data_IF_567156380959
#
_entry.id   IF_567156380959
#
_cell.length_a   1.000
_cell.length_b   1.000
_cell.length_c   1.000
_cell.angle_alpha   90.00
_cell.angle_beta   90.00
_cell.angle_gamma   90.00
#
_symmetry.space_group_name_H-M   'P 1'
#
loop_
_entity.id
_entity.type
_entity.pdbx_description
1 polymer ?
#
# COMPACT_ATOMS: atom_id res chain seq x y z
N UNK A 1 -8.55 -12.27 10.19
CA UNK A 1 -7.96 -12.56 8.91
C UNK A 1 -7.88 -14.46 8.65
N UNK A 2 -8.23 -14.67 9.81
CA UNK A 2 -9.11 -16.25 9.68
C UNK A 2 -10.53 -16.27 9.77
N UNK A 3 -11.14 -15.13 10.51
CA UNK A 3 -12.65 -15.30 9.69
C UNK A 3 -12.77 -15.21 8.45
N UNK A 4 -13.91 -16.15 7.90
CA UNK A 4 -14.27 -16.07 6.56
C UNK A 4 -14.37 -14.65 6.09
N UNK A 5 -15.59 -13.69 6.88
CA UNK A 5 -15.80 -12.47 6.21
C UNK A 5 -14.49 -12.07 5.98
N UNK A 6 -13.31 -11.84 6.52
CA UNK A 6 -12.42 -11.01 5.88
C UNK A 6 -11.86 -11.39 4.26
N UNK A 7 -12.38 -12.28 4.13
CA UNK A 7 -11.80 -12.82 2.59
C UNK A 7 -13.04 -12.61 1.38
N UNK A 8 -13.74 -12.79 2.04
CA UNK A 8 -15.23 -12.84 1.18
C UNK A 8 -15.83 -11.14 1.38
N UNK A 9 -15.79 -10.42 1.64
CA UNK A 9 -16.39 -8.72 2.10
C UNK A 9 -15.03 -7.52 1.92
N UNK A 10 -14.70 -7.78 0.57
CA UNK A 10 -13.44 -7.47 0.41
C UNK A 10 -14.52 -6.12 -0.83
N UNK A 11 -14.64 -4.37 -0.12
CA UNK A 11 -15.21 -4.01 -1.31
C UNK A 11 -15.66 -2.98 -0.49
N UNK A 12 -17.17 -2.33 -0.72
CA UNK A 12 -17.82 -1.55 -0.06
C UNK A 12 -18.30 -2.04 1.80
N UNK A 13 -17.92 -0.82 2.06
CA UNK A 13 -18.05 -0.52 3.69
C UNK A 13 -19.45 -1.57 3.52
N UNK A 14 -20.57 -0.66 3.23
CA UNK A 14 -21.45 -0.82 3.46
C UNK A 14 -21.96 -2.38 3.79
N UNK A 15 -20.99 -3.54 2.92
CA UNK A 15 -20.84 -4.94 3.24
C UNK A 15 -20.39 -5.31 4.09
N UNK A 16 -19.21 -4.45 4.31
CA UNK A 16 -17.91 -4.79 5.74
C UNK A 16 -19.43 -4.87 7.02
N UNK A 17 -19.92 -3.66 6.86
CA UNK A 17 -20.52 -3.58 8.26
C UNK A 17 -21.40 -4.44 8.61
N UNK A 18 -22.02 -5.08 7.34
CA UNK A 18 -23.32 -6.66 7.93
C UNK A 18 -22.27 -7.55 8.00
N UNK A 19 -20.96 -7.43 8.40
CA UNK A 19 -20.11 -8.71 8.68
C UNK A 19 -20.43 -9.28 9.97
N UNK A 20 -20.28 -10.57 10.37
CA UNK A 20 -20.07 -11.17 11.51
C UNK A 20 -19.29 -10.56 12.83
N UNK A 21 -18.33 -10.31 12.30
CA UNK A 21 -17.08 -9.77 13.01
C UNK A 21 -17.56 -8.51 13.71
N UNK A 22 -17.81 -7.10 12.87
CA UNK A 22 -18.41 -6.41 12.74
C UNK A 22 -20.46 -6.63 13.82
N UNK A 23 -21.24 -6.59 13.41
CA UNK A 23 -21.88 -7.07 13.96
C UNK A 23 -21.97 -7.38 15.78
N UNK A 24 -21.19 -8.42 15.70
CA UNK A 24 -20.83 -9.16 16.78
C UNK A 24 -19.49 -8.24 17.87
N UNK A 25 -19.05 -7.64 17.38
CA UNK A 25 -18.01 -6.49 18.35
C UNK A 25 -18.44 -5.12 18.26
N UNK A 26 -18.85 -4.51 17.49
CA UNK A 26 -19.20 -3.40 17.43
C UNK A 26 -20.19 -2.73 18.81
N UNK A 27 -20.91 -3.17 19.59
CA UNK A 27 -21.90 -3.09 20.38
C UNK A 27 -20.97 -2.93 21.90
N UNK A 28 -19.71 -3.49 21.95
CA UNK A 28 -18.58 -3.95 22.69
C UNK A 28 -17.48 -2.80 23.31
N UNK A 29 -17.45 -1.88 22.30
CA UNK A 29 -16.36 -0.49 21.98
C UNK A 29 -17.25 0.53 21.52
N UNK A 30 -16.46 1.74 22.29
CA UNK A 30 -16.67 2.87 21.81
C UNK A 30 -16.07 3.76 21.12
N UNK A 31 -14.68 3.15 20.71
CA UNK A 31 -13.57 3.74 19.95
C UNK A 31 -13.13 2.52 18.76
N UNK A 32 -12.83 2.94 18.02
CA UNK A 32 -12.04 2.08 16.85
C UNK A 32 -10.84 2.39 16.38
N UNK A 33 -9.98 1.69 17.24
CA UNK A 33 -8.55 2.49 16.79
C UNK A 33 -7.65 1.00 15.75
N UNK A 34 -7.24 2.16 14.19
CA UNK A 34 -6.76 1.29 13.90
C UNK A 34 -5.14 1.37 13.52
N UNK A 35 -4.33 0.51 14.13
CA UNK A 35 -2.67 0.41 14.13
C UNK A 35 -2.53 0.10 13.21
N UNK A 36 -2.73 -0.79 12.03
CA UNK A 36 -2.03 -1.84 11.02
C UNK A 36 -1.90 -1.20 10.09
N UNK A 37 -1.03 -0.67 9.96
CA UNK A 37 -0.26 0.41 8.40
C UNK A 37 0.01 -0.92 7.66
N UNK A 38 0.82 -2.14 8.08
CA UNK A 38 1.21 -2.77 7.03
C UNK A 38 0.54 -3.76 6.41
N UNK A 39 -0.89 -3.27 6.49
CA UNK A 39 -2.56 -3.83 6.24
C UNK A 39 -3.21 -2.66 6.24
N UNK A 40 -2.96 -1.29 5.71
CA UNK A 40 -3.89 -0.49 5.79
C UNK A 40 -4.72 -0.08 4.27
N UNK A 41 -4.08 -0.89 3.41
CA UNK A 41 -4.21 -1.18 2.30
C UNK A 41 -5.39 -1.87 1.46
N UNK A 42 -5.99 -2.34 2.28
CA UNK A 42 -7.04 -3.57 2.56
C UNK A 42 -8.11 -2.77 2.61
N UNK A 43 -9.13 -3.32 1.64
CA UNK A 43 -10.43 -3.08 2.21
C UNK A 43 -10.81 -4.25 3.13
N UNK A 44 -11.23 -4.40 4.18
CA UNK A 44 -11.54 -5.88 4.77
C UNK A 44 -12.16 -5.54 6.39
N UNK A 45 -12.94 -6.20 6.63
CA UNK A 45 -14.32 -5.64 7.92
C UNK A 45 -13.19 -5.25 8.87
N UNK A 46 -12.50 -6.00 9.33
CA UNK A 46 -11.74 -5.01 10.54
C UNK A 46 -10.67 -4.25 10.12
N UNK A 47 -10.52 -4.13 9.31
CA UNK A 47 -9.83 -2.85 8.85
C UNK A 47 -11.21 -1.56 8.74
N UNK A 48 -11.99 -1.52 8.03
CA UNK A 48 -12.63 -0.41 7.28
C UNK A 48 -14.05 -0.79 7.99
N UNK A 49 -14.41 -1.62 8.38
CA UNK A 49 -15.84 -2.32 8.42
C UNK A 49 -16.90 -1.33 9.81
N UNK A 50 -15.75 -1.16 11.05
CA UNK A 50 -15.75 -0.11 12.13
C UNK A 50 -16.08 1.40 11.55
N UNK A 51 -15.68 2.00 10.27
CA UNK A 51 -15.21 3.31 10.29
C UNK A 51 -16.36 4.09 10.49
N UNK A 52 -17.17 3.60 9.92
CA UNK A 52 -19.00 4.14 9.90
C UNK A 52 -19.83 3.99 10.94
N UNK A 53 -19.29 3.08 12.23
CA UNK A 53 -20.08 2.45 13.47
C UNK A 53 -19.84 3.12 14.43
N UNK A 54 -18.29 3.34 14.50
CA UNK A 54 -17.50 4.11 15.78
C UNK A 54 -16.53 5.57 15.23
N UNK A 55 -16.81 6.11 16.54
CA UNK A 55 -15.50 6.61 16.55
C UNK A 55 -14.02 6.07 16.03
N UNK A 56 -13.53 6.54 14.97
CA UNK A 56 -12.25 5.96 14.07
C UNK A 56 -10.84 6.68 13.81
N UNK A 57 -10.04 6.67 14.94
CA UNK A 57 -8.65 7.20 15.04
C UNK A 57 -7.63 5.87 14.57
N UNK A 58 -6.24 6.64 14.38
CA UNK A 58 -5.28 6.40 14.02
C UNK A 58 -4.51 5.87 15.40
N UNK A 59 -4.09 4.95 15.38
CA UNK A 59 -3.15 4.22 16.34
C UNK A 59 -1.27 4.98 16.31
N UNK A 60 -0.81 4.64 17.54
CA UNK A 60 0.84 5.65 17.08
C UNK A 60 1.42 5.03 16.31
N UNK A 61 1.14 3.46 15.93
CA UNK A 61 2.25 3.35 14.59
C UNK A 61 2.07 3.80 13.35
N UNK A 62 0.56 3.57 12.98
CA UNK A 62 -0.08 4.45 11.93
C UNK A 62 0.43 5.88 11.92
N UNK A 63 -0.04 6.54 13.10
CA UNK A 63 0.41 8.00 13.12
C UNK A 63 1.78 8.54 12.52
N UNK A 64 2.91 7.36 12.87
CA UNK A 64 4.38 7.62 12.88
C UNK A 64 4.47 7.15 11.27
N UNK A 65 4.14 6.40 10.99
CA UNK A 65 4.34 6.28 9.45
C UNK A 65 3.76 7.03 8.25
N UNK A 66 2.42 7.61 8.77
CA UNK A 66 2.14 8.58 8.22
C UNK A 66 2.98 10.19 7.61
N UNK A 67 3.04 10.15 9.13
CA UNK A 67 3.80 11.62 9.72
C UNK A 67 5.59 11.32 8.73
N UNK A 68 6.55 10.31 8.92
CA UNK A 68 7.46 10.18 8.44
C UNK A 68 6.83 9.88 6.25
N UNK A 69 5.95 9.11 5.96
CA UNK A 69 5.53 9.21 4.38
C UNK A 69 5.33 11.13 3.71
N UNK A 70 4.62 11.13 4.67
CA UNK A 70 4.22 12.85 4.75
C UNK A 70 5.25 13.83 4.34
N UNK A 71 6.19 14.02 5.10
CA UNK A 71 7.60 14.51 4.96
C UNK A 71 8.27 14.37 3.66
N UNK A 72 7.76 13.07 3.14
CA UNK A 72 8.78 12.64 2.26
C UNK A 72 8.04 12.04 0.92
N UNK A 73 6.56 12.87 1.05
CA UNK A 73 6.03 13.07 -0.36
C UNK A 73 5.74 14.54 -0.50
N UNK A 74 5.51 15.63 0.87
CA UNK A 74 5.09 16.87 0.64
C UNK A 74 6.61 17.94 0.40
N UNK A 75 7.27 17.84 1.35
CA UNK A 75 8.59 18.33 1.31
C UNK A 75 9.84 17.76 1.11
N UNK A 76 10.44 16.61 0.55
CA UNK A 76 11.23 15.67 0.71
C UNK A 76 12.90 17.07 0.68
N UNK A 77 14.01 16.39 1.86
CA UNK A 77 15.06 16.68 1.37
C UNK A 77 15.79 16.36 0.01
N UNK A 78 16.67 17.59 -0.44
CA UNK A 78 16.86 17.03 -1.94
C UNK A 78 18.62 17.01 -1.81
N UNK A 79 18.87 16.14 -2.63
CA UNK A 79 18.41 14.79 -3.91
C UNK A 79 17.93 13.92 -3.33
N UNK A 80 16.48 13.89 -3.41
CA UNK A 80 15.37 12.66 -3.31
C UNK A 80 15.45 11.24 -4.43
N UNK A 81 16.23 10.65 -3.75
CA UNK A 81 16.18 9.14 -4.82
C UNK A 81 15.22 8.35 -4.74
N UNK A 82 13.70 7.78 -5.32
CA UNK A 82 13.81 6.74 -5.04
C UNK A 82 14.27 5.33 -5.59
N UNK A 83 14.70 4.17 -4.70
CA UNK A 83 14.99 3.32 -5.09
C UNK A 83 13.43 2.22 -5.37
N UNK A 84 13.32 1.57 -6.24
CA UNK A 84 12.10 1.27 -7.04
C UNK A 84 12.63 -0.63 -7.45
N UNK A 85 12.23 -1.55 -6.91
CA UNK A 85 12.33 -3.26 -7.21
C UNK A 85 11.34 -3.98 -6.78
N UNK A 86 11.85 -5.29 -7.50
CA UNK A 86 9.97 -6.23 -7.07
C UNK A 86 10.33 -7.17 -8.51
N UNK A 87 9.46 -8.20 -8.36
CA UNK A 87 8.84 -8.76 -9.25
C UNK A 87 7.59 -8.41 -10.02
N UNK A 88 7.13 -7.22 -9.80
CA UNK A 88 5.82 -6.87 -9.80
C UNK A 88 6.32 -5.28 -10.79
N UNK A 89 6.91 -5.65 -12.32
CA UNK A 89 7.17 -4.72 -12.74
C UNK A 89 6.26 -2.99 -13.29
N UNK A 90 4.73 -3.68 -13.20
CA UNK A 90 3.91 -2.79 -13.62
C UNK A 90 3.31 -1.49 -12.60
N UNK A 91 3.30 -2.66 -11.41
CA UNK A 91 3.28 -1.55 -9.99
C UNK A 91 4.43 -0.40 -9.87
N UNK A 92 5.61 -1.21 -9.89
CA UNK A 92 6.54 -0.21 -9.92
C UNK A 92 7.02 0.83 -10.71
N UNK A 93 6.55 0.69 -12.15
CA UNK A 93 6.57 1.55 -12.90
C UNK A 93 5.69 2.49 -12.76
N UNK A 94 4.97 2.66 -12.27
CA UNK A 94 3.41 3.42 -12.23
C UNK A 94 3.63 4.44 -10.80
N UNK A 95 4.44 3.71 -9.82
CA UNK A 95 4.76 4.55 -8.59
C UNK A 95 5.79 5.70 -9.40
N UNK A 96 6.79 4.82 -10.07
CA UNK A 96 7.91 6.09 -10.53
C UNK A 96 7.68 7.20 -11.49
N UNK A 97 6.61 6.75 -12.27
CA UNK A 97 5.63 7.39 -12.91
C UNK A 97 5.16 9.47 -12.47
N UNK A 98 4.70 8.68 -11.41
CA UNK A 98 3.63 9.41 -10.33
C UNK A 98 4.44 10.28 -10.03
N UNK A 99 5.85 9.77 -9.36
CA UNK A 99 6.58 10.29 -8.70
C UNK A 99 7.61 11.56 -9.30
N UNK A 100 7.26 11.05 -10.44
CA UNK A 100 8.55 12.16 -11.32
C UNK A 100 7.41 13.38 -12.08
N UNK A 101 5.67 12.90 -12.21
CA UNK A 101 5.55 13.57 -12.96
C UNK A 101 4.85 14.87 -11.84
N UNK A 102 4.69 14.13 -10.34
CA UNK A 102 4.29 15.15 -9.45
C UNK A 102 5.89 15.66 -8.84
N UNK A 103 7.19 15.71 -9.57
CA UNK A 103 8.37 16.29 -9.16
C UNK A 103 8.37 15.90 -7.62
N UNK A 104 7.96 14.71 -6.79
CA UNK A 104 8.49 14.11 -5.79
C UNK A 104 9.82 13.79 -5.16
N UNK A 105 10.36 13.05 -6.38
CA UNK A 105 11.89 12.55 -6.85
C UNK A 105 12.84 13.17 -7.70
N UNK A 106 14.00 13.30 -7.45
CA UNK A 106 14.55 13.94 -8.54
C UNK A 106 14.98 12.90 -9.57
N UNK A 107 15.24 11.45 -8.86
CA UNK A 107 15.65 10.61 -9.77
C UNK A 107 14.94 9.10 -9.23
N UNK A 108 14.90 8.00 -10.07
CA UNK A 108 14.34 6.90 -10.31
C UNK A 108 15.75 5.81 -10.30
N UNK A 109 16.51 5.25 -9.59
CA UNK A 109 16.88 3.60 -9.62
C UNK A 109 16.12 2.32 -9.46
N UNK A 110 16.21 1.76 -10.43
CA UNK A 110 15.62 0.59 -10.55
C UNK A 110 16.37 -0.36 -10.88
N UNK A 111 16.13 -1.93 -9.24
CA UNK A 111 16.51 -2.93 -9.32
C UNK A 111 16.16 -4.07 -9.63
N UNK A 112 16.49 -5.54 -9.26
CA UNK A 112 16.13 -6.55 -9.54
C UNK A 112 15.35 -7.06 -10.67
N UNK A 113 14.06 -7.82 -10.41
CA UNK A 113 13.08 -7.89 -12.10
C UNK A 113 13.13 -6.62 -12.66
N UNK A 114 12.25 -5.84 -11.78
CA UNK A 114 12.35 -4.29 -12.61
C UNK A 114 13.20 -3.59 -12.98
N UNK A 115 14.73 -3.63 -12.65
CA UNK A 115 15.72 -2.95 -13.22
C UNK A 115 16.18 -3.78 -14.60
N UNK A 116 16.16 -5.48 -14.18
CA UNK A 116 16.08 -6.22 -15.71
C UNK A 116 15.26 -5.60 -16.75
N UNK A 117 13.80 -5.56 -16.43
CA UNK A 117 13.12 -5.16 -17.43
C UNK A 117 13.02 -3.90 -18.03
N UNK A 118 13.72 -2.55 -17.30
CA UNK A 118 14.05 -1.46 -17.70
C UNK A 118 15.48 -1.32 -18.60
N UNK A 119 16.59 -2.40 -18.14
CA UNK A 119 17.78 -2.91 -19.80
C UNK A 119 17.39 -3.18 -20.50
N UNK A 120 16.06 -4.21 -20.71
CA UNK A 120 15.70 -5.06 -21.83
C UNK A 120 14.81 -3.67 -22.74
N UNK A 121 14.25 -2.91 -22.04
CA UNK A 121 13.31 -1.80 -22.62
C UNK A 121 13.95 -0.81 -23.41
N UNK A 122 15.71 -0.63 -22.98
CA UNK A 122 16.58 -0.26 -23.32
C UNK A 122 17.94 -0.71 -24.52
N UNK A 123 17.26 -1.78 -24.47
CA UNK A 123 17.80 -2.58 -25.57
C UNK A 123 18.86 -3.59 -25.35
N UNK A 124 19.61 -3.83 -24.15
CA UNK A 124 20.04 -4.24 -23.51
C UNK A 124 20.00 -6.17 -23.65
N UNK A 125 20.61 -6.61 -23.91
CA UNK A 125 20.27 -8.52 -23.58
C UNK A 125 21.12 -8.60 -22.71
N UNK A 126 19.92 -9.17 -21.92
CA UNK A 126 20.08 -9.72 -20.59
C UNK A 126 20.19 -11.19 -20.03
N UNK A 127 20.32 -11.79 -21.85
CA UNK A 127 19.82 -13.69 -21.72
C UNK A 127 18.35 -13.86 -20.85
N UNK A 128 18.24 -14.79 -20.85
CA UNK A 128 17.18 -15.62 -20.37
C UNK A 128 16.61 -15.65 -19.16
N UNK A 129 17.98 -14.98 -17.93
CA UNK A 129 17.55 -14.97 -16.43
C UNK A 129 16.34 -14.58 -15.93
N UNK A 130 15.96 -13.84 -17.07
CA UNK A 130 13.97 -13.68 -16.35
C UNK A 130 13.14 -14.05 -17.42
N UNK A 131 13.00 -14.75 -18.22
CA UNK A 131 12.22 -15.60 -18.90
C UNK A 131 11.19 -15.84 -18.48
N UNK A 132 11.23 -16.40 -17.20
CA UNK A 132 9.50 -16.94 -16.38
C UNK A 132 9.05 -14.91 -15.95
N UNK A 133 9.01 -14.23 -15.98
CA UNK A 133 8.94 -12.85 -15.37
C UNK A 133 8.43 -12.09 -16.52
N UNK A 134 8.67 -12.22 -17.71
CA UNK A 134 8.42 -11.61 -19.15
C UNK A 134 6.87 -11.66 -19.59
#
# INVERSE_FOLDING_TARGET
RLHPDENLLKGEIEEQETSDIIQNLEPHFDIFVNDAFGAAHRSSPSLTGFTRKLPSVAGELMKREIDALSVAVENPPRPYVALLGGAKADDSLRVAINLLERNVVDTVAFFGVVGNFMLMADGLDIGNSNADFA
#
